data_IF_399461315410
#
_entry.id   IF_399461315410
#
_cell.length_a   1.000
_cell.length_b   1.000
_cell.length_c   1.000
_cell.angle_alpha   90.00
_cell.angle_beta   90.00
_cell.angle_gamma   90.00
#
_symmetry.space_group_name_H-M   'P 1'
#
loop_
_entity.id
_entity.type
_entity.pdbx_description
1 polymer ?
#
# COMPACT_ATOMS: atom_id res chain seq x y z
N UNK A 1 5.48 13.50 -4.63
CA UNK A 1 5.61 13.48 -3.07
C UNK A 1 4.85 15.08 -2.61
N UNK A 2 5.64 15.92 -3.32
CA UNK A 2 5.71 17.05 -3.09
C UNK A 2 4.00 18.08 -2.15
N UNK A 3 2.92 17.86 -2.66
CA UNK A 3 1.94 18.04 -2.66
C UNK A 3 0.95 17.41 -1.31
N UNK A 4 1.44 16.40 -1.36
CA UNK A 4 1.08 15.33 -0.17
C UNK A 4 1.70 16.17 1.32
N UNK A 5 3.06 15.59 0.85
CA UNK A 5 3.98 16.62 2.26
C UNK A 5 3.26 18.17 2.61
N UNK A 6 3.14 18.79 1.98
CA UNK A 6 2.62 20.23 2.41
C UNK A 6 0.98 20.15 2.75
N UNK A 7 0.63 18.93 2.60
CA UNK A 7 -0.63 19.12 3.12
C UNK A 7 -0.61 18.09 4.59
N UNK A 8 0.31 17.11 4.65
CA UNK A 8 0.77 17.09 6.08
C UNK A 8 1.45 18.14 6.82
N UNK A 9 1.75 18.32 6.37
CA UNK A 9 2.42 19.68 7.14
C UNK A 9 1.64 20.66 7.81
N UNK A 10 0.66 21.25 6.66
CA UNK A 10 -0.80 22.10 7.06
C UNK A 10 -1.40 20.83 7.88
N UNK A 11 -1.90 20.04 7.87
CA UNK A 11 -2.98 19.37 8.75
C UNK A 11 -1.76 19.18 9.90
N UNK A 12 -0.78 18.87 10.23
CA UNK A 12 -0.09 18.70 11.43
C UNK A 12 -0.02 20.31 12.23
N UNK A 13 1.10 21.05 11.71
CA UNK A 13 0.93 22.27 12.17
C UNK A 13 0.26 23.59 11.44
N UNK A 14 -0.96 23.64 11.31
CA UNK A 14 -1.92 24.84 10.98
C UNK A 14 -1.38 25.89 10.33
N UNK A 15 -0.01 25.54 9.64
CA UNK A 15 0.64 26.71 9.42
C UNK A 15 -0.05 26.74 7.76
N UNK A 16 -1.09 27.94 7.25
CA UNK A 16 -1.46 27.89 5.78
C UNK A 16 -0.67 28.35 4.69
N UNK A 17 0.64 28.59 5.00
CA UNK A 17 1.51 28.65 3.72
C UNK A 17 2.05 27.17 3.28
N UNK A 18 1.42 26.19 4.34
CA UNK A 18 1.85 24.60 3.50
C UNK A 18 0.49 24.13 2.62
N UNK A 19 -0.84 24.60 3.14
CA UNK A 19 -1.73 24.19 2.53
C UNK A 19 -1.89 25.33 1.11
N UNK A 20 -1.29 26.35 0.80
CA UNK A 20 -1.29 27.12 -0.62
C UNK A 20 -0.19 26.75 -1.11
N UNK A 21 0.75 26.23 -0.35
CA UNK A 21 1.89 25.33 -1.91
C UNK A 21 1.13 24.29 -1.32
N UNK A 22 0.79 23.00 -1.35
CA UNK A 22 -0.13 21.81 -1.69
C UNK A 22 -0.91 22.00 -2.88
N UNK A 23 -2.12 23.19 -2.30
CA UNK A 23 -3.02 23.90 -3.43
C UNK A 23 -2.05 23.93 -5.05
N UNK A 24 -1.57 24.93 -4.44
CA UNK A 24 -0.24 25.30 -5.71
C UNK A 24 0.05 24.65 -6.63
N UNK A 25 0.96 23.01 -6.32
CA UNK A 25 1.47 22.00 -6.96
C UNK A 25 -0.12 21.11 -7.64
N UNK A 26 -1.39 20.98 -7.02
CA UNK A 26 -2.30 20.27 -6.98
C UNK A 26 -2.90 20.87 -8.68
N UNK A 27 -2.74 22.22 -8.35
CA UNK A 27 -3.54 22.98 -9.57
C UNK A 27 -2.46 23.16 -10.72
N UNK A 28 -0.56 23.66 -10.48
CA UNK A 28 -0.11 23.46 -11.83
C UNK A 28 -0.04 22.01 -12.09
N UNK A 29 -0.17 21.01 -11.80
CA UNK A 29 -0.14 19.24 -12.31
C UNK A 29 -1.45 19.04 -13.02
N UNK A 30 -2.64 19.48 -12.06
CA UNK A 30 -3.83 19.04 -12.90
C UNK A 30 -4.55 19.64 -14.25
N UNK A 31 -3.83 21.03 -14.23
CA UNK A 31 -3.88 22.04 -15.74
C UNK A 31 -3.22 21.28 -16.55
N UNK A 32 -2.26 20.21 -16.39
CA UNK A 32 -0.57 19.75 -17.25
C UNK A 32 -0.72 18.64 -17.70
N UNK A 33 -1.13 17.71 -16.33
CA UNK A 33 -1.32 16.17 -17.08
C UNK A 33 -2.39 15.96 -17.60
N UNK A 34 -1.99 14.56 -18.80
CA UNK A 34 -3.10 14.68 -19.69
C UNK A 34 -2.70 12.97 -19.80
N UNK A 35 -2.14 12.07 -19.26
CA UNK A 35 -1.84 10.50 -19.05
C UNK A 35 -0.66 10.14 -18.63
N UNK A 36 -0.10 8.91 -18.83
CA UNK A 36 1.28 8.48 -18.62
C UNK A 36 1.58 7.70 -20.27
N UNK A 37 2.39 7.31 -20.50
CA UNK A 37 3.28 6.59 -21.18
C UNK A 37 3.98 5.62 -21.05
N UNK A 38 4.66 4.16 -21.50
CA UNK A 38 5.35 3.06 -21.45
C UNK A 38 4.79 2.09 -20.49
N UNK A 39 5.62 1.01 -20.66
CA UNK A 39 5.38 -0.48 -20.37
C UNK A 39 5.16 -0.43 -18.94
N UNK A 40 5.72 0.80 -18.04
CA UNK A 40 5.82 0.80 -16.56
C UNK A 40 4.46 2.55 -16.58
N UNK A 41 4.01 2.73 -17.14
CA UNK A 41 2.49 3.71 -17.19
C UNK A 41 1.72 3.17 -15.98
N UNK A 42 1.11 2.28 -16.48
CA UNK A 42 0.01 1.99 -15.13
C UNK A 42 0.78 2.11 -13.41
N UNK A 43 1.85 1.32 -13.67
CA UNK A 43 2.73 1.31 -12.07
C UNK A 43 2.85 3.34 -11.67
N UNK A 44 3.55 4.12 -12.70
CA UNK A 44 3.78 5.25 -12.36
C UNK A 44 2.33 6.04 -12.18
N UNK A 45 1.68 5.60 -12.91
CA UNK A 45 0.13 6.30 -12.27
C UNK A 45 -0.27 5.91 -11.16
N UNK A 46 -0.27 4.65 -10.42
CA UNK A 46 -0.70 4.57 -9.44
C UNK A 46 0.04 4.83 -8.09
N UNK A 47 2.19 4.81 -8.36
CA UNK A 47 2.38 5.41 -7.29
C UNK A 47 1.97 7.47 -7.02
N UNK A 48 1.93 7.67 -8.19
CA UNK A 48 1.52 9.09 -8.31
C UNK A 48 0.38 9.54 -7.86
N UNK A 49 -0.95 8.63 -8.32
CA UNK A 49 -2.12 8.75 -7.67
C UNK A 49 -2.43 8.63 -6.35
N UNK A 50 -1.64 7.57 -5.79
CA UNK A 50 -1.58 7.26 -4.19
C UNK A 50 -1.21 8.51 -3.42
N UNK A 51 -0.14 9.72 -4.23
CA UNK A 51 0.04 10.86 -3.33
C UNK A 51 -1.07 11.84 -3.82
N UNK A 52 -1.31 12.05 -5.08
CA UNK A 52 -2.40 12.57 -4.96
C UNK A 52 -3.78 12.96 -4.33
N UNK A 53 -4.23 11.64 -3.75
CA UNK A 53 -5.41 11.63 -3.43
C UNK A 53 -5.41 11.28 -2.09
N UNK A 54 -4.60 11.34 -1.26
CA UNK A 54 -4.48 11.84 -0.27
C UNK A 54 -4.07 13.02 0.30
N UNK A 55 -3.43 14.24 -0.66
CA UNK A 55 -2.84 15.37 -0.57
C UNK A 55 -4.38 16.07 -0.90
N UNK A 56 -5.07 15.58 -1.84
CA UNK A 56 -7.05 16.09 -2.19
C UNK A 56 -7.68 15.49 -1.03
N UNK A 57 -7.70 14.80 -0.14
CA UNK A 57 -8.27 14.28 0.59
C UNK A 57 -8.24 15.28 1.80
N UNK A 58 -6.80 15.31 2.09
CA UNK A 58 -6.65 15.86 3.54
C UNK A 58 -6.78 17.46 3.27
N UNK A 59 -6.42 17.83 1.98
CA UNK A 59 -6.94 19.61 1.51
C UNK A 59 -8.48 19.78 1.06
N UNK A 60 -9.18 18.84 0.84
CA UNK A 60 -10.36 18.57 0.83
C UNK A 60 -11.45 18.94 2.35
N UNK A 61 -10.57 17.85 3.13
CA UNK A 61 -11.54 18.27 4.06
C UNK A 61 -10.92 19.24 5.48
N UNK A 62 -9.93 20.18 5.53
CA UNK A 62 -9.67 20.62 6.34
C UNK A 62 -9.11 21.86 5.70
N UNK A 63 -9.13 22.15 4.55
CA UNK A 63 -9.06 23.82 4.37
C UNK A 63 -9.73 24.33 2.98
N UNK A 64 -11.07 24.60 3.57
CA UNK A 64 -12.26 25.32 3.03
C UNK A 64 -11.65 26.36 2.08
N UNK A 65 -10.64 27.11 1.74
CA UNK A 65 -10.05 27.88 1.49
C UNK A 65 -9.82 27.08 -0.48
N UNK A 66 -9.93 26.11 -0.48
CA UNK A 66 -9.53 25.34 -1.77
C UNK A 66 -10.83 25.79 -2.87
N UNK A 67 -11.12 26.57 -4.04
CA UNK A 67 -11.65 26.71 -4.91
C UNK A 67 -12.58 25.32 -5.23
N UNK A 68 -13.53 25.56 -5.58
CA UNK A 68 -13.94 24.59 -6.16
C UNK A 68 -13.54 23.88 -7.62
N UNK A 69 -13.57 25.41 -8.61
CA UNK A 69 -12.96 25.22 -9.92
C UNK A 69 -11.71 23.99 -9.73
N UNK A 70 -10.71 24.27 -8.91
CA UNK A 70 -9.92 24.07 -8.67
C UNK A 70 -9.47 22.52 -8.06
N UNK A 71 -10.58 22.25 -7.21
CA UNK A 71 -11.40 21.12 -6.93
C UNK A 71 -12.05 19.71 -8.33
N UNK A 72 -12.79 21.11 -9.19
CA UNK A 72 -13.03 20.41 -10.30
C UNK A 72 -12.23 19.57 -11.30
N UNK A 73 -11.40 20.56 -11.28
CA UNK A 73 -9.92 20.46 -12.43
C UNK A 73 -9.36 19.22 -11.80
N UNK A 74 -8.89 19.08 -10.43
CA UNK A 74 -7.94 18.33 -9.84
C UNK A 74 -8.56 16.57 -9.82
N UNK A 75 -10.34 16.63 -9.78
CA UNK A 75 -11.17 15.65 -9.95
C UNK A 75 -11.02 14.97 -11.47
N UNK A 76 -11.27 16.09 -12.35
CA UNK A 76 -10.84 15.88 -13.92
C UNK A 76 -9.47 15.01 -13.90
N UNK A 77 -8.70 15.48 -13.88
CA UNK A 77 -7.15 14.93 -13.77
C UNK A 77 -7.40 13.33 -13.45
N UNK A 78 -7.98 13.48 -12.21
CA UNK A 78 -7.76 11.89 -11.47
C UNK A 78 -9.00 10.82 -12.36
N UNK A 79 -10.06 11.32 -13.19
CA UNK A 79 -10.80 10.77 -13.79
C UNK A 79 -9.90 10.33 -15.31
N UNK A 80 -9.19 11.37 -15.83
CA UNK A 80 -8.71 11.27 -17.25
C UNK A 80 -7.41 10.34 -17.45
N UNK A 81 -6.86 11.35 -16.27
CA UNK A 81 -4.86 10.72 -16.50
C UNK A 81 -4.36 9.52 -15.76
N UNK A 82 -5.86 9.51 -14.98
CA UNK A 82 -5.23 8.30 -13.47
C UNK A 82 -5.84 7.32 -13.63
N UNK A 83 -7.02 6.92 -13.87
CA UNK A 83 -8.47 5.51 -13.35
C UNK A 83 -7.93 4.91 -14.56
N UNK A 84 -7.99 5.28 -15.67
CA UNK A 84 -8.24 4.34 -17.11
C UNK A 84 -6.80 3.61 -16.65
N UNK A 85 -5.73 4.25 -16.42
CA UNK A 85 -4.55 3.06 -16.41
C UNK A 85 -4.74 1.80 -15.49
N UNK A 86 -5.52 2.53 -13.81
CA UNK A 86 -5.33 1.51 -12.98
C UNK A 86 -6.87 0.94 -12.14
N UNK A 87 -8.09 1.59 -12.71
CA UNK A 87 -9.00 1.07 -12.15
C UNK A 87 -9.85 -0.49 -12.47
N UNK A 88 -8.67 -0.75 -13.23
CA UNK A 88 -9.01 -2.44 -13.41
C UNK A 88 -8.26 -3.40 -12.93
N UNK A 89 -6.85 -3.11 -12.21
CA UNK A 89 -5.55 -3.99 -11.77
C UNK A 89 -4.88 -4.28 -12.68
N UNK A 90 -4.19 -4.85 -12.09
CA UNK A 90 -3.20 -5.32 -13.22
C UNK A 90 -2.62 -7.25 -12.77
N UNK A 91 -3.75 -8.33 -13.26
CA UNK A 91 -4.06 -9.38 -12.08
C UNK A 91 -2.52 -9.82 -12.84
N UNK A 92 -1.68 -10.12 -14.13
CA UNK A 92 -1.17 -10.98 -14.26
C UNK A 92 0.71 -10.08 -14.08
N UNK A 93 0.70 -8.45 -13.28
CA UNK A 93 1.74 -8.56 -12.90
C UNK A 93 1.90 -8.91 -11.14
N UNK A 94 2.96 -8.82 -10.85
CA UNK A 94 3.67 -8.98 -9.39
C UNK A 94 2.32 -7.93 -8.72
N UNK A 95 2.28 -8.85 -7.71
CA UNK A 95 1.02 -8.91 -6.86
C UNK A 95 1.48 -7.24 -6.07
N UNK A 96 2.06 -6.55 -5.85
CA UNK A 96 2.60 -5.16 -5.48
C UNK A 96 2.13 -3.73 -6.39
N UNK A 97 2.21 -4.61 -7.74
CA UNK A 97 1.90 -3.51 -8.39
C UNK A 97 0.27 -3.48 -8.63
N UNK A 98 -0.49 -4.26 -8.89
CA UNK A 98 -2.22 -4.71 -7.97
C UNK A 98 -2.58 -3.40 -7.11
N UNK A 99 -1.97 -4.29 -5.84
CA UNK A 99 -2.11 -3.77 -4.72
C UNK A 99 -1.72 -1.69 -4.37
N UNK A 100 -0.77 -1.51 -5.09
CA UNK A 100 -0.61 0.06 -5.38
C UNK A 100 -1.95 0.86 -6.30
N UNK A 101 -2.08 -0.29 -6.86
CA UNK A 101 -3.06 0.44 -8.13
C UNK A 101 -4.56 0.44 -7.30
N UNK A 102 -5.29 -0.46 -6.73
CA UNK A 102 -6.36 -0.45 -6.16
C UNK A 102 -6.42 0.49 -4.73
N UNK A 103 -5.15 0.70 -3.95
CA UNK A 103 -4.63 1.72 -3.09
C UNK A 103 -5.18 2.97 -3.23
N UNK A 104 -4.64 3.05 -4.73
CA UNK A 104 -4.64 4.62 -5.43
C UNK A 104 -6.10 4.53 -6.24
N UNK A 105 -7.28 3.58 -6.69
CA UNK A 105 -8.33 3.64 -6.88
C UNK A 105 -9.65 4.18 -5.68
N UNK A 106 -9.24 3.36 -4.54
CA UNK A 106 -10.12 3.45 -3.68
C UNK A 106 -9.90 4.84 -2.77
N UNK A 107 -8.35 5.09 -2.83
CA UNK A 107 -8.73 6.57 -2.40
C UNK A 107 -9.03 7.71 -3.42
N UNK A 108 -8.78 7.52 -4.60
CA UNK A 108 -9.59 8.38 -5.69
C UNK A 108 -11.34 8.27 -5.19
N UNK A 109 -11.88 7.03 -5.34
CA UNK A 109 -13.23 6.76 -5.36
C UNK A 109 -13.85 7.51 -3.93
N UNK A 110 -13.09 7.81 -3.16
CA UNK A 110 -13.30 8.65 -1.64
C UNK A 110 -12.74 9.98 -1.97
N UNK A 111 -11.91 10.10 -2.37
CA UNK A 111 -11.95 11.92 -2.92
C UNK A 111 -13.39 12.38 -3.68
N UNK A 112 -13.14 11.38 -4.91
CA UNK A 112 -14.64 11.54 -5.81
C UNK A 112 -15.85 11.71 -5.47
N UNK A 113 -16.17 10.85 -4.23
CA UNK A 113 -17.77 10.43 -4.06
C UNK A 113 -18.20 9.34 -5.19
N UNK A 114 -17.18 8.65 -5.24
CA UNK A 114 -18.18 7.22 -6.64
C UNK A 114 -17.92 6.29 -5.87
N UNK A 115 -19.18 5.93 -5.78
CA UNK A 115 -19.22 4.34 -4.64
C UNK A 115 -19.50 3.26 -6.00
N UNK A 116 -19.28 3.42 -7.38
CA UNK A 116 -19.22 2.36 -8.04
C UNK A 116 -18.05 1.87 -8.45
N UNK A 117 -16.86 2.81 -8.01
CA UNK A 117 -15.97 3.03 -8.59
C UNK A 117 -15.26 2.30 -6.74
N UNK A 118 -15.85 2.31 -5.81
CA UNK A 118 -15.16 2.21 -4.70
C UNK A 118 -15.69 0.34 -4.44
N UNK A 119 -16.90 0.44 -4.32
CA UNK A 119 -17.25 -0.92 -4.34
C UNK A 119 -16.50 -2.14 -5.85
N UNK A 120 -16.52 -1.37 -6.37
CA UNK A 120 -15.36 -2.46 -7.62
C UNK A 120 -14.23 -2.45 -7.28
N UNK A 121 -13.44 -1.57 -6.38
CA UNK A 121 -12.46 -1.84 -5.77
C UNK A 121 -11.77 -2.49 -4.38
N UNK A 122 -13.22 -2.56 -3.63
CA UNK A 122 -13.28 -3.74 -2.63
C UNK A 122 -13.32 -4.68 -3.15
N UNK A 123 -13.97 -5.54 -4.56
CA UNK A 123 -13.67 -6.59 -5.07
C UNK A 123 -12.37 -7.01 -5.52
N UNK A 124 -11.75 -5.84 -6.04
CA UNK A 124 -10.29 -6.35 -6.37
C UNK A 124 -9.36 -6.35 -5.09
N UNK A 125 -9.43 -6.07 -4.01
CA UNK A 125 -8.97 -5.69 -2.87
C UNK A 125 -8.92 -7.36 -2.07
N UNK A 126 -10.31 -7.96 -2.04
CA UNK A 126 -10.93 -8.76 -1.52
C UNK A 126 -10.46 -10.40 -2.14
N UNK A 127 -10.27 -10.21 -3.45
CA UNK A 127 -9.77 -11.29 -4.50
C UNK A 127 -8.05 -10.71 -4.31
N UNK A 128 -7.37 -9.60 -4.07
CA UNK A 128 -5.60 -9.75 -4.24
C UNK A 128 -5.27 -10.18 -2.98
N UNK A 129 -5.57 -9.42 -1.86
CA UNK A 129 -4.84 -10.07 -0.50
C UNK A 129 -4.58 -11.54 -0.13
N UNK A 130 -5.73 -12.69 -0.35
CA UNK A 130 -5.11 -13.71 -0.18
C UNK A 130 -4.29 -14.16 -0.95
N UNK A 131 -4.44 -14.02 -2.86
CA UNK A 131 -3.71 -14.35 -3.16
C UNK A 131 -2.32 -13.42 -3.47
N UNK A 132 -2.06 -12.95 -2.90
CA UNK A 132 -0.81 -12.27 -2.08
C UNK A 132 0.15 -12.64 -0.87
N UNK A 133 -0.84 -12.54 0.12
CA UNK A 133 -0.47 -12.93 1.66
C UNK A 133 -0.76 -14.94 1.79
N UNK A 134 0.06 -15.64 1.87
CA UNK A 134 -0.24 -17.33 2.17
C UNK A 134 -0.89 -17.38 3.29
N UNK A 135 -1.86 -18.23 3.73
CA UNK A 135 -2.34 -18.59 4.97
C UNK A 135 -1.78 -20.31 4.90
N UNK A 136 -1.41 -21.15 5.90
CA UNK A 136 -1.66 -22.54 6.20
C UNK A 136 -3.34 -22.94 5.96
N UNK A 137 -4.19 -21.70 6.48
CA UNK A 137 -5.65 -22.72 6.00
C UNK A 137 -6.03 -22.13 4.61
N UNK A 138 -5.15 -21.54 3.63
CA UNK A 138 -5.87 -21.88 2.30
C UNK A 138 -5.59 -23.04 1.34
N UNK A 139 -4.98 -23.83 2.30
CA UNK A 139 -4.54 -25.28 1.72
C UNK A 139 -3.07 -25.68 1.10
N UNK A 140 -2.91 -26.41 -0.07
CA UNK A 140 -1.38 -26.84 0.04
C UNK A 140 -1.08 -25.34 -0.91
N UNK A 141 -1.57 -24.25 -1.69
CA UNK A 141 -1.19 -23.53 -2.19
C UNK A 141 -1.75 -21.64 -2.05
N UNK A 142 -1.27 -21.10 -2.36
CA UNK A 142 -1.67 -20.06 -2.02
C UNK A 142 -3.30 -19.59 -2.82
N UNK A 143 -4.30 -18.86 -2.29
CA UNK A 143 -5.47 -18.77 -2.88
C UNK A 143 -5.19 -18.26 -4.57
N UNK A 144 -5.90 -18.64 -5.54
CA UNK A 144 -5.81 -18.02 -7.00
C UNK A 144 -6.33 -16.93 -7.09
N UNK A 145 -5.72 -15.52 -7.52
CA UNK A 145 -6.19 -14.73 -7.74
C UNK A 145 -6.70 -14.49 -9.11
N UNK A 146 -6.97 -13.22 -9.87
CA UNK A 146 -7.52 -12.84 -11.22
C UNK A 146 -5.61 -13.09 -12.26
N UNK A 147 -6.70 -13.43 -13.64
CA UNK A 147 -5.51 -13.42 -14.80
C UNK A 147 -4.87 -14.81 -14.83
N UNK A 148 -5.53 -16.10 -14.36
CA UNK A 148 -6.00 -17.35 -15.05
C UNK A 148 -4.26 -18.13 -14.66
N UNK A 149 -3.63 -17.43 -13.34
CA UNK A 149 -2.96 -18.94 -12.64
C UNK A 149 -3.03 -19.58 -12.08
N UNK A 150 -3.44 -21.07 -12.47
CA UNK A 150 -4.30 -21.85 -12.10
C UNK A 150 -3.57 -23.09 -11.97
N UNK A 151 -2.70 -23.38 -12.69
CA UNK A 151 -1.60 -24.72 -12.32
C UNK A 151 -0.73 -24.43 -11.23
N UNK A 152 -0.35 -25.60 -10.73
CA UNK A 152 0.73 -25.52 -9.44
C UNK A 152 1.94 -25.18 -10.01
N UNK A 153 2.66 -25.22 -11.52
CA UNK A 153 3.61 -25.05 -12.34
C UNK A 153 3.66 -23.16 -12.09
N UNK A 154 2.14 -23.16 -13.06
CA UNK A 154 2.25 -21.16 -12.89
C UNK A 154 2.30 -20.75 -11.57
N UNK A 155 1.43 -21.25 -10.73
CA UNK A 155 1.72 -20.89 -9.08
C UNK A 155 3.43 -20.35 -8.68
N UNK A 156 3.78 -21.68 -8.70
CA UNK A 156 5.23 -21.88 -8.73
C UNK A 156 6.05 -20.47 -9.04
N UNK A 157 5.94 -20.77 -10.08
CA UNK A 157 6.86 -19.70 -11.19
C UNK A 157 6.23 -18.50 -10.77
N UNK A 158 4.95 -18.16 -10.66
CA UNK A 158 4.71 -16.62 -10.54
C UNK A 158 5.01 -16.21 -9.04
N UNK A 159 5.15 -17.40 -7.98
CA UNK A 159 5.87 -16.89 -6.58
C UNK A 159 7.15 -17.19 -6.73
N UNK A 160 7.73 -16.64 -7.68
CA UNK A 160 9.50 -16.84 -8.18
C UNK A 160 9.96 -17.94 -7.30
N UNK A 161 9.40 -18.88 -7.76
CA UNK A 161 9.81 -20.52 -8.08
C UNK A 161 10.29 -21.16 -6.18
N UNK A 162 9.17 -20.64 -5.62
CA UNK A 162 8.60 -21.47 -4.20
C UNK A 162 7.82 -22.38 -3.89
N UNK A 163 8.77 -23.35 -4.07
CA UNK A 163 7.73 -25.08 -3.90
C UNK A 163 7.04 -25.20 -3.11
N UNK A 164 6.78 -24.76 -1.83
CA UNK A 164 6.23 -25.02 -0.70
C UNK A 164 5.61 -23.97 0.28
N UNK A 165 4.78 -23.98 0.46
CA UNK A 165 4.08 -23.46 1.69
C UNK A 165 3.88 -24.12 3.04
N UNK A 166 5.30 -24.15 3.92
CA UNK A 166 4.66 -24.75 4.86
C UNK A 166 4.39 -23.98 6.11
N UNK A 167 4.69 -22.79 5.80
CA UNK A 167 4.23 -21.19 7.41
C UNK A 167 2.97 -20.49 6.43
N UNK A 168 2.39 -19.99 7.28
CA UNK A 168 1.68 -18.69 7.02
C UNK A 168 2.41 -17.81 7.20
N UNK A 169 2.37 -16.53 6.23
CA UNK A 169 2.90 -15.31 6.06
C UNK A 169 4.20 -14.85 4.58
N UNK A 170 4.45 -16.42 4.40
CA UNK A 170 4.81 -16.37 2.67
C UNK A 170 3.89 -15.16 1.89
N UNK A 171 4.53 -14.40 0.92
CA UNK A 171 4.17 -13.56 0.37
C UNK A 171 4.33 -13.72 -1.30
N UNK A 172 3.50 -13.27 -2.13
CA UNK A 172 4.40 -13.70 -3.83
C UNK A 172 5.52 -12.93 -4.37
N UNK A 173 6.11 -12.00 -3.36
CA UNK A 173 7.21 -11.39 -3.68
C UNK A 173 8.46 -11.77 -2.57
N UNK A 174 7.83 -12.66 -1.91
CA UNK A 174 9.23 -13.04 -0.41
C UNK A 174 10.69 -13.29 -1.39
N UNK A 175 10.43 -14.84 -2.50
CA UNK A 175 11.23 -14.98 -3.10
C UNK A 175 11.84 -14.20 -4.58
N UNK A 176 11.55 -13.20 -4.50
CA UNK A 176 12.28 -11.77 -5.18
C UNK A 176 12.72 -11.28 -4.59
N UNK A 177 12.37 -10.37 -3.69
CA UNK A 177 13.22 -9.72 -2.25
C UNK A 177 12.50 -8.84 -1.44
N UNK A 178 12.93 -8.84 0.09
CA UNK A 178 11.74 -8.00 1.02
C UNK A 178 11.76 -6.44 0.27
N UNK A 179 12.30 -5.69 -0.29
CA UNK A 179 11.75 -4.38 -0.48
C UNK A 179 10.38 -4.51 -1.31
N UNK A 180 10.44 -5.30 -2.27
CA UNK A 180 8.68 -5.25 -3.29
C UNK A 180 7.90 -6.12 -2.32
N UNK A 181 7.99 -6.87 -1.02
CA UNK A 181 7.47 -7.11 -0.01
C UNK A 181 6.53 -6.53 0.98
N UNK A 182 7.49 -5.71 1.20
CA UNK A 182 7.08 -4.28 1.94
C UNK A 182 6.62 -2.97 1.31
N UNK A 183 6.53 -3.29 0.17
CA UNK A 183 5.42 -2.19 -0.66
C UNK A 183 4.27 -2.78 -0.91
N UNK A 184 4.14 -4.83 -1.31
CA UNK A 184 2.74 -4.84 -1.11
C UNK A 184 2.39 -4.94 -0.31
N UNK A 185 2.49 -5.17 1.52
CA UNK A 185 2.16 -5.10 2.77
C UNK A 185 1.77 -3.59 3.08
N UNK A 186 2.93 -2.87 2.68
CA UNK A 186 2.12 -1.36 2.80
C UNK A 186 1.10 -0.54 2.00
N UNK A 187 0.85 -1.28 0.64
CA UNK A 187 -0.67 -0.63 0.01
C UNK A 187 -1.78 -1.14 0.66
N UNK A 188 -1.56 -2.78 1.29
CA UNK A 188 -2.55 -3.67 1.91
C UNK A 188 -2.72 -2.68 3.35
N UNK A 189 -2.00 -2.36 4.34
CA UNK A 189 -2.04 -1.19 4.98
C UNK A 189 -2.92 -0.14 4.85
N UNK A 190 -2.11 0.54 3.78
CA UNK A 190 -3.19 1.91 3.42
C UNK A 190 -4.69 1.61 3.28
N UNK A 191 -4.75 1.07 2.04
CA UNK A 191 -5.94 0.40 2.03
C UNK A 191 -7.24 -0.14 3.30
N UNK A 192 -6.38 -0.62 3.76
CA UNK A 192 -7.24 -1.14 4.93
C UNK A 192 -7.62 -0.10 6.30
N UNK A 193 -6.28 0.81 6.60
CA UNK A 193 -6.81 1.98 7.17
C UNK A 193 -7.75 3.00 6.64
N UNK A 194 -7.45 2.96 5.61
CA UNK A 194 -8.60 4.04 4.39
C UNK A 194 -9.69 3.30 4.49
N UNK A 195 -10.33 1.73 4.30
CA UNK A 195 -11.38 1.29 4.63
C UNK A 195 -11.68 1.86 6.11
N UNK A 196 -10.98 1.31 7.14
CA UNK A 196 -11.87 1.48 8.73
C UNK A 196 -12.14 2.90 8.88
N UNK A 197 -11.52 3.95 8.14
CA UNK A 197 -11.97 5.61 8.19
C UNK A 197 -12.84 5.62 7.85
N UNK A 198 -13.42 4.79 6.10
CA UNK A 198 -14.69 4.83 5.77
C UNK A 198 -15.81 3.85 6.57
N UNK A 199 -15.38 3.27 7.92
CA UNK A 199 -16.22 2.35 8.35
C UNK A 199 -16.22 0.77 8.43
N UNK A 200 -15.43 0.50 7.78
CA UNK A 200 -15.43 -0.93 7.38
C UNK A 200 -13.54 -1.08 7.90
N UNK A 201 -13.52 -1.81 9.22
CA UNK A 201 -12.28 -2.59 9.83
C UNK A 201 -12.30 -3.96 9.27
N UNK A 202 -11.80 -4.15 8.11
CA UNK A 202 -11.24 -5.16 7.19
C UNK A 202 -9.66 -5.85 8.00
N UNK A 203 -9.77 -5.28 8.89
CA UNK A 203 -8.31 -5.72 9.86
C UNK A 203 -9.17 -6.84 10.97
N UNK A 204 -10.28 -6.79 11.38
CA UNK A 204 -11.11 -7.49 12.39
C UNK A 204 -12.07 -8.50 11.26
N UNK A 205 -12.48 -7.54 10.28
CA UNK A 205 -13.94 -8.52 9.67
C UNK A 205 -13.59 -9.49 8.56
N UNK A 206 -12.51 -9.50 8.38
CA UNK A 206 -11.70 -10.41 7.39
C UNK A 206 -10.25 -11.10 7.88
N UNK A 207 -9.61 -12.06 6.73
CA UNK A 207 -8.50 -12.57 7.09
C UNK A 207 -7.29 -11.84 6.59
N UNK A 208 -7.38 -10.43 6.39
CA UNK A 208 -6.23 -9.34 5.82
C UNK A 208 -5.70 -8.92 7.37
N UNK A 209 -5.87 -8.90 8.50
CA UNK A 209 -5.30 -8.70 9.44
C UNK A 209 -4.15 -10.16 9.83
N UNK A 210 -4.94 -11.10 9.92
CA UNK A 210 -3.97 -12.82 10.42
C UNK A 210 -2.98 -12.60 9.44
N UNK A 211 -3.48 -12.14 7.89
CA UNK A 211 -2.41 -12.35 6.47
C UNK A 211 -1.19 -11.55 6.53
N UNK A 212 -1.46 -9.86 7.19
CA UNK A 212 -0.08 -9.09 7.36
C UNK A 212 0.48 -9.28 8.45
N UNK A 213 -0.19 -10.07 9.74
CA UNK A 213 0.88 -10.23 10.39
C UNK A 213 2.02 -11.33 10.53
N UNK A 214 0.82 -12.41 9.96
CA UNK A 214 2.50 -13.35 9.51
C UNK A 214 3.08 -13.30 8.45
N UNK A 215 2.43 -12.17 7.62
CA UNK A 215 3.56 -11.94 6.66
C UNK A 215 4.93 -10.84 7.32
N UNK A 216 4.06 -10.27 8.21
CA UNK A 216 5.39 -8.84 9.15
C UNK A 216 6.36 -10.14 9.85
N UNK A 217 5.74 -10.64 11.01
CA UNK A 217 6.52 -11.36 11.66
C UNK A 217 7.45 -12.77 11.25
N UNK A 218 6.62 -13.24 9.83
CA UNK A 218 7.75 -14.02 9.47
C UNK A 218 9.17 -13.29 8.90
N UNK A 219 8.94 -12.53 8.02
CA UNK A 219 9.69 -11.69 7.36
C UNK A 219 11.15 -10.69 7.91
N UNK A 220 9.94 -10.35 9.25
CA UNK A 220 10.73 -9.24 9.94
C UNK A 220 11.40 -10.40 10.85
N UNK A 221 11.53 -11.38 11.16
CA UNK A 221 12.16 -12.59 11.75
C UNK A 221 13.17 -12.49 10.97
N UNK A 222 13.36 -13.04 9.77
CA UNK A 222 14.39 -13.05 8.98
C UNK A 222 15.41 -12.33 8.63
N UNK A 223 14.82 -10.72 8.02
CA UNK A 223 15.74 -9.77 8.37
C UNK A 223 16.37 -9.37 9.55
N UNK A 224 15.97 -9.31 10.34
CA UNK A 224 17.13 -9.11 11.76
C UNK A 224 17.48 -9.95 12.00
N UNK A 225 17.71 -10.86 11.22
CA UNK A 225 18.71 -12.49 11.63
C UNK A 225 18.48 -13.28 12.55
N UNK A 226 17.09 -12.69 13.78
CA UNK A 226 16.98 -13.38 14.73
C UNK A 226 16.19 -14.94 14.38
N UNK A 227 16.09 -14.93 13.74
CA UNK A 227 15.73 -16.59 12.75
C UNK A 227 16.41 -16.96 11.08
N UNK A 228 17.20 -17.90 11.30
CA UNK A 228 18.23 -18.10 9.60
C UNK A 228 16.95 -18.28 8.60
N UNK A 229 17.13 -18.00 7.54
CA UNK A 229 16.59 -18.56 6.23
C UNK A 229 16.58 -19.93 5.91
N UNK A 230 15.26 -20.35 6.02
CA UNK A 230 15.40 -22.12 6.01
C UNK A 230 15.75 -22.41 4.21
N UNK A 231 16.16 -23.56 4.25
CA UNK A 231 16.35 -23.76 2.81
C UNK A 231 15.29 -24.29 2.11
N UNK A 232 13.83 -24.29 2.65
CA UNK A 232 12.62 -24.40 2.05
C UNK A 232 12.07 -22.94 1.22
N UNK A 233 13.03 -22.20 1.90
CA UNK A 233 11.98 -20.56 1.62
C UNK A 233 13.28 -20.12 0.88
N UNK A 234 13.14 -20.05 -0.70
CA UNK A 234 13.53 -19.13 -1.62
C UNK A 234 15.01 -19.79 -1.69
N UNK A 235 15.32 -21.21 -1.77
CA UNK A 235 16.25 -21.81 -1.90
C UNK A 235 17.73 -21.44 -0.70
N UNK A 236 16.76 -20.81 0.52
CA UNK A 236 17.85 -20.58 1.65
C UNK A 236 18.31 -19.15 1.65
N UNK A 237 17.82 -18.05 0.60
CA UNK A 237 18.72 -17.25 0.27
C UNK A 237 17.49 -16.08 0.33
N UNK A 238 17.68 -14.95 0.53
CA UNK A 238 17.07 -13.07 0.51
C UNK A 238 18.14 -12.28 0.34
N UNK A 239 17.59 -12.08 -0.56
CA UNK A 239 18.94 -10.60 -1.45
C UNK A 239 18.67 -9.43 -0.69
N UNK A 240 18.11 -9.37 -0.19
CA UNK A 240 17.85 -7.51 0.86
C UNK A 240 17.19 -8.04 1.48
N UNK A 241 17.04 -6.42 2.44
CA UNK A 241 15.93 -6.35 3.49
C UNK A 241 14.49 -5.49 3.30
N UNK A 242 13.92 -5.26 4.31
CA UNK A 242 12.57 -5.01 4.44
C UNK A 242 12.49 -3.28 4.32
N UNK A 243 11.82 -2.98 3.55
CA UNK A 243 11.68 -1.93 3.50
C UNK A 243 11.09 -0.87 4.58
N UNK A 244 11.51 0.32 5.19
CA UNK A 244 10.91 1.20 6.32
C UNK A 244 9.65 1.93 6.18
N UNK A 245 8.58 1.19 5.53
CA UNK A 245 7.53 1.43 5.26
C UNK A 245 6.34 0.42 6.37
N UNK A 246 6.92 -0.04 6.98
CA UNK A 246 5.93 -0.88 7.75
C UNK A 246 4.92 -0.47 8.72
N UNK A 247 4.96 0.16 9.54
CA UNK A 247 4.56 1.53 10.97
C UNK A 247 2.88 1.03 10.38
N UNK A 248 2.22 1.15 9.40
CA UNK A 248 0.67 1.25 9.35
C UNK A 248 0.07 -0.05 9.51
N UNK A 249 0.78 -0.63 9.20
CA UNK A 249 0.47 -2.56 9.62
C UNK A 249 0.90 -2.19 10.65
N UNK A 250 1.39 -2.07 11.45
CA UNK A 250 2.47 -2.23 12.52
C UNK A 250 1.74 -1.89 13.97
N UNK A 251 1.24 -0.44 13.26
CA UNK A 251 0.48 0.36 13.86
C UNK A 251 -0.98 -0.52 14.24
N UNK A 252 -1.98 -0.56 13.14
CA UNK A 252 -2.79 -1.33 13.43
C UNK A 252 -2.70 -2.34 14.14
N UNK A 253 -2.19 -3.70 14.01
CA UNK A 253 -1.94 -5.14 14.96
C UNK A 253 -1.35 -4.80 16.17
N UNK A 254 -0.43 -4.11 16.10
CA UNK A 254 0.37 -4.54 17.63
C UNK A 254 -0.25 -3.19 18.55
N UNK A 255 -0.45 -1.80 18.04
CA UNK A 255 -1.13 -1.02 18.80
C UNK A 255 -2.42 -1.45 18.84
N UNK A 256 -3.37 -0.78 18.13
CA UNK A 256 -4.84 -0.74 17.84
C UNK A 256 -5.58 -2.24 18.17
N UNK A 257 -4.90 -3.32 17.97
CA UNK A 257 -5.35 -4.54 18.12
C UNK A 257 -4.36 -5.03 19.17
N UNK A 258 -3.43 -5.20 19.89
CA UNK A 258 -2.90 -5.04 21.13
C UNK A 258 -1.98 -6.88 20.89
N UNK A 259 -1.64 -6.88 19.35
CA UNK A 259 -1.72 -8.15 19.12
C UNK A 259 0.01 -8.38 19.65
N UNK A 260 0.75 -9.29 19.83
CA UNK A 260 2.19 -9.29 20.12
C UNK A 260 3.35 -9.73 18.53
N UNK A 261 3.84 -8.51 18.23
CA UNK A 261 4.64 -8.70 16.96
C UNK A 261 6.16 -8.32 17.54
N UNK A 262 6.97 -9.23 18.10
CA UNK A 262 8.51 -8.86 18.65
C UNK A 262 9.25 -8.55 17.30
N UNK A 263 8.96 -9.32 16.47
CA UNK A 263 10.09 -9.40 15.57
C UNK A 263 10.09 -7.95 14.62
N UNK A 264 8.64 -7.81 14.29
CA UNK A 264 8.55 -6.55 13.73
C UNK A 264 8.71 -5.15 14.67
N UNK A 265 8.96 -5.19 15.48
CA UNK A 265 8.77 -4.19 16.90
C UNK A 265 10.31 -3.85 16.51
N UNK A 266 11.17 -4.85 16.65
CA UNK A 266 12.59 -4.71 16.77
C UNK A 266 12.98 -4.43 15.41
N UNK A 267 12.87 -4.55 14.31
CA UNK A 267 12.69 -3.92 13.10
C UNK A 267 12.56 -2.62 12.98
N UNK A 268 11.41 -1.97 13.01
CA UNK A 268 10.75 -0.94 13.07
C UNK A 268 11.50 0.06 13.98
N UNK A 269 11.49 -0.20 15.07
CA UNK A 269 12.45 0.63 16.05
C UNK A 269 14.21 1.09 15.35
N UNK A 270 14.53 -0.20 14.67
CA UNK A 270 15.79 0.05 14.07
C UNK A 270 15.79 1.16 13.01
N UNK A 271 14.48 1.25 12.15
CA UNK A 271 14.42 2.29 11.27
C UNK A 271 14.11 3.45 11.31
N UNK A 272 13.39 3.99 12.50
CA UNK A 272 13.11 5.02 12.90
C UNK A 272 14.26 5.90 13.01
N UNK A 273 14.23 7.38 12.81
CA UNK A 273 12.71 8.06 11.65
C UNK A 273 12.59 7.16 9.92
N UNK A 274 12.12 6.44 9.88
CA UNK A 274 12.20 6.51 8.26
C UNK A 274 12.10 7.62 7.53
N UNK A 275 13.07 7.63 6.41
CA UNK A 275 13.14 9.12 5.21
C UNK A 275 12.21 8.59 4.31
N UNK A 276 12.32 9.44 3.34
CA UNK A 276 11.77 9.73 1.90
C UNK A 276 13.16 8.78 1.11
N UNK A 277 12.90 7.85 0.63
CA UNK A 277 14.21 7.35 -0.43
C UNK A 277 13.74 8.54 -1.55
N UNK A 278 15.15 7.81 -2.18
CA UNK A 278 15.57 8.84 -3.66
C UNK A 278 15.76 7.18 -4.66
N UNK A 279 14.66 7.49 -5.80
CA UNK A 279 13.74 8.38 -6.21
C UNK A 279 12.53 8.37 -5.32
N UNK A 280 11.70 9.61 -4.85
CA UNK A 280 11.15 9.26 -3.91
C UNK A 280 9.39 8.32 -4.56
N UNK A 281 9.20 7.01 -3.57
CA UNK A 281 7.90 6.46 -3.94
C UNK A 281 6.80 7.02 -3.55
N UNK A 282 5.67 6.37 -3.30
CA UNK A 282 4.38 6.90 -2.69
C UNK A 282 4.67 7.20 -1.42
N UNK A 283 5.51 6.64 -0.83
CA UNK A 283 5.89 6.18 1.14
C UNK A 283 7.12 6.91 1.57
N UNK A 284 7.19 6.93 2.24
CA UNK A 284 8.11 8.03 3.24
C UNK A 284 7.80 9.04 4.51
N UNK A 285 6.27 8.90 4.82
CA UNK A 285 6.06 10.07 5.69
C UNK A 285 5.62 8.71 7.37
N UNK A 286 5.75 7.60 6.88
CA UNK A 286 4.96 6.49 7.73
C UNK A 286 4.98 6.50 9.60
N UNK A 287 6.69 6.64 9.63
CA UNK A 287 7.16 7.09 11.23
C UNK A 287 6.14 8.33 11.18
N UNK A 288 5.90 9.22 10.93
CA UNK A 288 5.41 10.46 11.41
C UNK A 288 3.83 10.60 11.62
N UNK A 289 3.10 9.67 10.12
CA UNK A 289 1.63 9.21 11.04
C UNK A 289 1.40 8.37 11.66
N UNK A 290 1.92 7.43 11.80
CA UNK A 290 1.66 5.93 12.15
C UNK A 290 2.57 5.63 13.65
N UNK A 291 3.74 5.90 13.70
CA UNK A 291 4.86 5.38 15.30
C UNK A 291 4.04 6.50 16.28
N UNK A 292 3.40 5.65 17.31
CA UNK A 292 2.66 5.59 18.41
C UNK A 292 2.87 7.52 18.76
N UNK A 293 1.73 7.97 17.58
CA UNK A 293 1.86 9.25 18.00
C UNK A 293 0.46 9.38 18.27
N UNK A 294 0.11 10.60 19.40
CA UNK A 294 -1.02 10.72 20.36
C UNK A 294 -1.90 11.53 19.97
N UNK A 295 -2.47 11.34 18.51
CA UNK A 295 -3.10 12.32 17.82
C UNK A 295 -4.32 11.73 16.85
N UNK A 296 -4.55 10.30 17.19
CA UNK A 296 -5.55 10.01 17.05
C UNK A 296 -6.79 10.47 17.98
#
# INVERSE_FOLDING_TARGET
>A
MAAYMNALAWWITKDKRYAKKSIHYMDAWSGTIQGHNNSNAPLQAAWSAANWVRAGEIMRSSYRRWPKKSIETFSHMLRHAYLPLIENGAPRKNGNWELVMIESTIGAAVFLEDAALYEKSLDLFSARVPAYIYLTSDGKYPVQGRGGINTTAEIIKYWHNQETFPVSGITQETCRDFAHTSFGISSISHIAETLRIQGMDVWKSTDVGARVEAALELHTALDSKQKPIPKWLCNGTIPDIMSPILEPAYNALAFNLGHRMPFTKNVLLSQRPAGIWEPPLFIGSETLTNAETPFS
#
